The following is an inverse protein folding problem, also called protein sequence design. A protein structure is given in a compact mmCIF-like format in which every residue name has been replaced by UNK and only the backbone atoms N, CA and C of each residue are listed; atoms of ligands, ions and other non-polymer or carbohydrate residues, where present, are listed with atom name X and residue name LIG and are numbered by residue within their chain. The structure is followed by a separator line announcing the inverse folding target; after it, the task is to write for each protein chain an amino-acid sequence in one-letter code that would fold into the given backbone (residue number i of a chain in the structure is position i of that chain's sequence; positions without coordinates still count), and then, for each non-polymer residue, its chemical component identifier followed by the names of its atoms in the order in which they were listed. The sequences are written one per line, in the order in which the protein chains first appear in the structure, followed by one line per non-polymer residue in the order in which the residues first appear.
data_IF_002051702719
#
_entry.id   IF_002051702719
#
_cell.length_a   1.000
_cell.length_b   1.000
_cell.length_c   1.000
_cell.angle_alpha   90.00
_cell.angle_beta   90.00
_cell.angle_gamma   90.00
#
_symmetry.space_group_name_H-M   'P 1'
#
loop_
_entity.id
_entity.type
_entity.pdbx_description
1 polymer ?
#
# COMPACT_ATOMS: atom_id res chain seq x y z
N UNK A 1 -13.16 -15.69 11.63
CA UNK A 1 -13.67 -15.47 9.56
C UNK A 1 -12.15 -15.88 8.94
N UNK A 2 -11.49 -14.82 8.87
CA UNK A 2 -10.17 -14.77 8.13
C UNK A 2 -9.27 -16.14 7.91
N UNK A 3 -9.74 -16.75 8.92
CA UNK A 3 -8.86 -18.12 9.08
C UNK A 3 -9.67 -19.47 9.27
N UNK A 4 -10.80 -18.98 8.82
CA UNK A 4 -11.85 -20.34 8.38
C UNK A 4 -12.17 -20.10 7.13
N UNK A 5 -12.43 -21.44 6.06
CA UNK A 5 -12.12 -21.82 4.80
C UNK A 5 -13.43 -20.83 4.50
N UNK A 6 -13.37 -21.02 3.07
CA UNK A 6 -14.37 -20.05 2.46
C UNK A 6 -15.88 -20.62 2.58
N UNK A 7 -15.85 -22.04 2.28
CA UNK A 7 -16.94 -23.28 2.11
C UNK A 7 -17.59 -23.67 3.75
N UNK A 8 -16.67 -23.72 4.75
CA UNK A 8 -17.14 -23.30 6.15
C UNK A 8 -17.57 -22.19 7.16
N UNK A 9 -17.57 -21.05 6.39
CA UNK A 9 -18.04 -19.64 6.72
C UNK A 9 -19.26 -19.51 7.13
N UNK A 10 -19.88 -19.52 7.90
CA UNK A 10 -21.00 -18.67 8.57
C UNK A 10 -21.98 -17.89 8.29
N UNK A 11 -22.86 -17.54 8.11
CA UNK A 11 -23.77 -15.90 7.71
C UNK A 11 -22.79 -15.10 8.21
N UNK A 12 -22.67 -14.72 9.18
CA UNK A 12 -22.06 -13.65 10.54
C UNK A 12 -20.57 -13.86 9.76
N UNK A 13 -20.00 -14.89 9.56
CA UNK A 13 -18.20 -14.59 9.58
C UNK A 13 -18.64 -14.03 8.08
N UNK A 14 -19.38 -14.48 6.94
CA UNK A 14 -18.79 -13.61 5.58
C UNK A 14 -19.47 -12.41 5.79
N UNK A 15 -20.23 -11.50 6.52
CA UNK A 15 -20.88 -10.28 6.50
C UNK A 15 -19.35 -9.50 7.61
N UNK A 16 -19.33 -10.54 8.59
CA UNK A 16 -18.14 -9.61 9.28
C UNK A 16 -16.53 -9.18 8.58
N UNK A 17 -16.58 -10.16 7.73
CA UNK A 17 -15.17 -10.10 6.20
C UNK A 17 -15.78 -9.59 5.12
N UNK A 18 -17.12 -8.79 4.84
CA UNK A 18 -17.63 -8.39 3.14
C UNK A 18 -16.42 -7.17 3.02
N UNK A 19 -16.41 -6.11 3.98
CA UNK A 19 -15.50 -5.31 3.29
C UNK A 19 -13.91 -5.65 3.17
N UNK A 20 -13.47 -6.54 3.62
CA UNK A 20 -12.25 -7.01 3.27
C UNK A 20 -11.99 -7.68 2.37
N UNK A 21 -13.20 -8.69 1.53
CA UNK A 21 -13.65 -9.34 0.50
C UNK A 21 -13.66 -7.86 -0.82
N UNK A 22 -14.15 -7.08 -0.24
CA UNK A 22 -14.86 -5.82 -1.45
C UNK A 22 -13.25 -5.03 -1.54
N UNK A 23 -12.72 -4.79 -0.87
CA UNK A 23 -11.03 -4.13 -0.62
C UNK A 23 -10.03 -5.25 -1.36
N UNK A 24 -10.05 -5.98 -1.09
CA UNK A 24 -8.79 -7.57 -1.72
C UNK A 24 -9.52 -7.59 -3.36
N UNK A 25 -10.78 -7.40 -3.59
CA UNK A 25 -11.41 -7.48 -5.01
C UNK A 25 -10.89 -6.36 -5.69
N UNK A 26 -10.92 -5.21 -5.29
CA UNK A 26 -10.39 -3.82 -5.51
C UNK A 26 -9.03 -4.07 -6.14
N UNK A 27 -8.26 -4.18 -4.91
CA UNK A 27 -6.46 -4.64 -5.26
C UNK A 27 -6.25 -5.57 -6.24
N UNK A 28 -7.19 -6.84 -6.33
CA UNK A 28 -7.06 -7.74 -7.60
C UNK A 28 -7.11 -7.15 -8.67
N UNK A 29 -8.26 -6.60 -8.92
CA UNK A 29 -8.41 -6.22 -10.54
C UNK A 29 -7.84 -5.42 -10.98
N UNK A 30 -7.00 -4.00 -10.04
CA UNK A 30 -6.01 -3.14 -10.60
C UNK A 30 -4.94 -3.49 -10.64
N UNK A 31 -4.70 -3.19 -11.87
CA UNK A 31 -3.33 -3.48 -12.95
C UNK A 31 -2.23 -2.08 -12.18
N UNK A 32 -2.39 -1.55 -11.86
CA UNK A 32 -2.00 -0.19 -10.76
C UNK A 32 -2.76 0.33 -9.38
N UNK A 33 -1.86 0.32 -8.76
CA UNK A 33 -2.07 1.15 -7.60
C UNK A 33 -1.14 2.50 -7.05
N UNK A 34 -2.15 3.65 -7.01
CA UNK A 34 -1.91 4.69 -6.77
C UNK A 34 -2.46 5.28 -5.23
N UNK A 35 -1.37 5.47 -4.34
CA UNK A 35 -1.58 5.28 -3.01
C UNK A 35 -1.04 6.79 -2.22
N UNK A 36 -2.10 7.62 -1.99
CA UNK A 36 -2.22 8.44 -1.04
C UNK A 36 -1.57 8.22 0.32
N UNK A 37 0.23 8.53 0.83
CA UNK A 37 0.46 8.16 2.54
C UNK A 37 0.46 9.46 2.75
N UNK A 38 -0.05 10.54 3.46
CA UNK A 38 0.67 11.43 4.27
C UNK A 38 1.16 11.16 5.24
N UNK A 39 2.37 11.28 5.54
CA UNK A 39 3.15 10.81 6.97
C UNK A 39 2.50 11.87 8.35
N UNK A 40 1.82 10.88 9.49
CA UNK A 40 1.61 11.82 10.82
C UNK A 40 2.82 11.15 11.67
N UNK A 41 3.43 11.53 12.51
CA UNK A 41 4.06 11.18 13.69
C UNK A 41 4.94 9.84 13.14
N UNK A 42 5.79 10.25 11.60
CA UNK A 42 6.88 9.22 11.87
C UNK A 42 6.10 8.02 10.96
N UNK A 43 5.03 7.96 10.40
CA UNK A 43 4.36 6.56 10.37
C UNK A 43 2.96 6.94 9.13
N UNK A 44 2.45 5.90 8.96
CA UNK A 44 1.36 5.84 8.20
C UNK A 44 0.08 6.35 8.98
N UNK A 45 -1.00 6.88 8.01
CA UNK A 45 -2.20 7.14 9.01
C UNK A 45 -2.65 5.34 9.84
N UNK A 46 -3.71 5.44 10.53
CA UNK A 46 -4.20 4.33 11.27
C UNK A 46 -5.22 3.91 10.19
N UNK A 47 -5.89 4.64 9.20
CA UNK A 47 -6.85 4.17 8.39
C UNK A 47 -6.19 3.86 7.33
N UNK A 48 -5.06 4.21 6.61
CA UNK A 48 -4.27 3.30 6.15
C UNK A 48 -3.71 2.21 6.56
N UNK A 49 -3.21 2.40 8.00
CA UNK A 49 -2.75 0.92 8.45
C UNK A 49 -3.96 0.07 8.15
N UNK A 50 -5.36 0.26 8.74
CA UNK A 50 -6.30 -0.56 8.84
C UNK A 50 -6.84 -1.34 7.38
N UNK A 51 -6.75 0.03 6.35
CA UNK A 51 -6.73 -1.03 4.88
C UNK A 51 -5.79 -1.57 4.68
N UNK A 52 -4.76 -1.70 5.10
CA UNK A 52 -3.44 -2.72 4.95
C UNK A 52 -3.96 -4.23 5.67
N UNK A 53 -4.43 -4.22 6.68
CA UNK A 53 -4.65 -5.14 7.32
C UNK A 53 -5.80 -5.97 6.80
N UNK A 54 -6.94 -5.33 5.85
CA UNK A 54 -8.08 -5.51 5.24
C UNK A 54 -7.33 -6.07 4.34
N UNK A 55 -6.79 -5.86 3.12
CA UNK A 55 -5.83 -6.42 2.42
C UNK A 55 -4.83 -7.79 2.39
N UNK A 56 -4.26 -7.63 3.41
CA UNK A 56 -3.38 -8.45 3.89
C UNK A 56 -3.83 -9.86 4.52
N UNK A 57 -4.38 -11.02 3.51
CA UNK A 57 -4.99 -12.01 3.90
C UNK A 57 -4.49 -13.16 3.20
N UNK A 58 -4.21 -14.09 4.39
CA UNK A 58 -3.44 -15.31 4.25
C UNK A 58 -4.14 -16.01 3.50
N UNK A 59 -3.69 -17.36 2.27
CA UNK A 59 -4.53 -17.70 1.44
C UNK A 59 -5.03 -16.77 0.30
N UNK A 60 -5.02 -15.86 0.61
CA UNK A 60 -5.94 -14.58 -0.81
C UNK A 60 -5.13 -14.12 -1.25
N UNK A 61 -4.34 -13.32 -0.56
CA UNK A 61 -3.11 -12.37 -1.16
C UNK A 61 -1.59 -12.10 -1.19
N UNK A 62 -1.36 -13.09 0.43
CA UNK A 62 -0.20 -14.26 0.52
C UNK A 62 -0.37 -15.69 0.56
N UNK A 63 0.56 -16.18 1.24
CA UNK A 63 0.71 -17.36 1.76
C UNK A 63 2.24 -17.87 2.19
N UNK A 64 1.73 -18.49 3.40
CA UNK A 64 2.83 -19.27 3.99
C UNK A 64 3.55 -20.91 3.57
N UNK A 65 4.64 -20.38 2.99
CA UNK A 65 5.65 -21.66 2.59
C UNK A 65 6.89 -22.37 3.46
N UNK A 66 7.55 -23.06 3.14
CA UNK A 66 8.42 -23.84 4.05
C UNK A 66 9.95 -22.48 4.53
N UNK A 67 10.01 -21.63 3.33
CA UNK A 67 10.70 -20.87 2.86
C UNK A 67 10.08 -19.49 3.25
N UNK A 68 9.27 -19.30 4.21
CA UNK A 68 8.51 -18.32 4.92
C UNK A 68 7.24 -17.33 3.37
N UNK A 69 6.87 -16.22 3.81
CA UNK A 69 5.66 -15.81 3.49
C UNK A 69 6.11 -15.43 2.07
N UNK A 70 4.87 -15.83 0.68
CA UNK A 70 5.27 -15.43 -0.62
C UNK A 70 3.75 -14.91 -0.83
N UNK A 71 3.98 -13.23 -1.12
CA UNK A 71 2.91 -12.71 -2.34
C UNK A 71 2.15 -13.56 -3.10
N UNK A 72 0.96 -13.06 -3.20
CA UNK A 72 -0.06 -13.98 -4.65
C UNK A 72 -0.46 -12.78 -5.40
N UNK A 73 -0.37 -11.01 -5.55
CA UNK A 73 -0.51 -10.20 -5.97
C UNK A 73 1.03 -9.55 -7.60
N UNK A 74 1.31 -10.32 -8.19
CA UNK A 74 2.18 -10.38 -9.36
C UNK A 74 1.90 -9.59 -10.08
N UNK A 75 2.84 -9.01 -11.16
CA UNK A 75 2.50 -8.17 -12.31
C UNK A 75 1.76 -7.02 -11.85
N UNK A 76 1.72 -6.46 -11.10
CA UNK A 76 1.56 -5.21 -10.42
C UNK A 76 2.06 -3.78 -10.36
N UNK A 77 1.86 -2.79 -10.46
CA UNK A 77 2.83 -1.44 -10.37
C UNK A 77 2.57 -0.57 -9.28
N UNK A 78 2.46 -0.20 -7.98
CA UNK A 78 1.90 0.61 -7.53
C UNK A 78 3.15 2.31 -7.69
N UNK A 79 2.33 3.08 -7.06
CA UNK A 79 2.69 4.78 -6.92
C UNK A 79 1.97 5.29 -5.23
N UNK A 80 3.22 5.26 -4.35
CA UNK A 80 2.96 5.34 -3.07
C UNK A 80 3.34 7.34 -3.14
N UNK A 81 2.54 8.07 -3.10
CA UNK A 81 2.96 9.33 -2.90
C UNK A 81 3.04 9.56 -1.43
N UNK A 82 4.40 10.07 -0.79
CA UNK A 82 4.75 10.21 0.20
C UNK A 82 4.51 11.77 0.98
N UNK A 83 3.79 12.22 1.49
CA UNK A 83 3.31 13.88 1.66
C UNK A 83 3.89 13.38 3.22
N UNK A 84 4.76 14.95 3.41
CA UNK A 84 5.40 14.79 4.96
C UNK A 84 5.34 16.41 4.91
N UNK A 85 5.17 16.60 6.49
CA UNK A 85 5.36 18.31 6.90
C UNK A 85 7.02 18.87 7.06
N UNK A 86 7.97 18.28 7.46
CA UNK A 86 9.06 18.33 8.08
C UNK A 86 10.24 17.34 7.53
N UNK A 87 9.38 16.01 8.27
CA UNK A 87 10.35 14.92 7.70
C UNK A 87 10.84 14.64 6.00
N UNK A 88 11.79 14.50 6.19
CA UNK A 88 12.45 14.08 4.35
C UNK A 88 12.17 12.71 4.34
N UNK A 89 11.56 12.25 3.05
CA UNK A 89 11.20 10.96 2.74
C UNK A 89 12.63 9.75 2.24
N UNK A 90 12.66 9.22 3.03
CA UNK A 90 13.80 7.97 3.16
C UNK A 90 14.72 8.44 4.09
N UNK A 91 14.63 9.46 5.09
CA UNK A 91 15.58 9.73 6.18
C UNK A 91 15.05 8.73 7.34
N UNK A 92 15.98 8.74 8.40
CA UNK A 92 15.68 7.64 9.22
C UNK A 92 14.68 7.60 10.42
N UNK A 93 14.12 8.86 9.77
CA UNK A 93 12.85 9.25 10.85
C UNK A 93 11.47 9.21 9.66
N UNK A 94 12.11 8.68 8.60
CA UNK A 94 10.79 8.44 7.92
C UNK A 94 10.37 6.40 7.63
N UNK A 95 9.40 6.38 8.50
CA UNK A 95 8.43 4.67 8.95
C UNK A 95 7.51 4.53 8.00
N UNK A 96 7.30 5.26 7.32
CA UNK A 96 5.83 5.23 6.32
C UNK A 96 6.58 4.43 5.08
N UNK A 97 7.64 4.66 4.30
CA UNK A 97 8.22 4.64 3.03
C UNK A 97 8.87 3.18 3.34
N UNK A 98 9.00 2.65 4.52
CA UNK A 98 9.73 1.70 4.27
C UNK A 98 8.39 0.41 4.44
N UNK A 99 7.83 0.74 5.75
CA UNK A 99 6.74 0.20 5.70
C UNK A 99 5.65 0.01 4.78
N UNK A 100 5.49 1.03 3.90
CA UNK A 100 4.92 0.88 2.51
C UNK A 100 5.38 -0.36 1.59
N UNK A 101 6.36 -0.32 1.66
CA UNK A 101 7.65 -0.98 0.34
C UNK A 101 7.29 -2.60 1.16
N UNK A 102 7.41 -2.49 2.46
CA UNK A 102 7.10 -3.77 3.29
C UNK A 102 5.75 -4.66 2.79
N UNK A 103 5.07 -3.52 3.48
CA UNK A 103 3.29 -4.44 3.09
C UNK A 103 3.15 -4.69 1.67
N UNK A 104 3.46 -4.14 0.78
CA UNK A 104 3.06 -4.26 -0.67
C UNK A 104 4.10 -5.35 -1.25
N UNK A 105 5.10 -5.15 -1.29
CA UNK A 105 5.95 -6.44 -1.35
C UNK A 105 5.57 -7.67 -0.44
N UNK A 106 5.05 -8.09 0.88
CA UNK A 106 4.24 -8.85 0.85
C UNK A 106 3.58 -9.44 0.50
N UNK A 107 2.07 -8.52 0.09
CA UNK A 107 1.13 -9.16 -0.85
C UNK A 107 1.65 -9.61 -2.12
N UNK A 108 2.62 -9.06 -2.65
CA UNK A 108 3.36 -9.55 -4.14
C UNK A 108 3.67 -8.56 -5.06
N UNK A 109 3.63 -7.55 -4.85
CA UNK A 109 3.29 -6.17 -5.44
C UNK A 109 4.39 -5.62 -5.03
N UNK A 110 5.85 -5.99 -6.11
CA UNK A 110 7.21 -5.80 -5.92
C UNK A 110 7.70 -4.04 -6.60
N UNK A 111 6.92 -4.04 -7.63
CA UNK A 111 7.02 -3.07 -8.81
C UNK A 111 6.82 -1.24 -7.81
N UNK A 112 7.60 -0.92 -7.06
CA UNK A 112 6.74 0.12 -5.79
C UNK A 112 7.54 1.23 -5.94
N UNK A 113 6.87 2.05 -6.84
CA UNK A 113 7.64 3.42 -6.86
C UNK A 113 6.92 4.81 -5.65
N UNK A 114 8.22 5.31 -5.11
CA UNK A 114 7.73 6.32 -3.96
C UNK A 114 7.72 7.18 -5.08
N UNK A 115 6.57 8.17 -4.87
CA UNK A 115 6.86 10.17 -5.05
C UNK A 115 6.82 10.99 -4.12
N UNK A 116 8.06 11.24 -3.93
CA UNK A 116 8.59 12.49 -3.12
C UNK A 116 7.52 13.50 -3.07
N UNK A 117 6.67 13.59 -1.97
CA UNK A 117 6.02 15.12 -2.24
C UNK A 117 6.01 15.47 -0.24
N UNK A 118 7.04 15.15 0.26
CA UNK A 118 7.65 16.24 1.56
C UNK A 118 7.67 17.50 1.61
N UNK A 119 7.83 18.13 2.55
CA UNK A 119 8.15 19.48 2.87
C UNK A 119 7.13 20.53 3.24
N UNK A 120 5.67 20.19 3.06
CA UNK A 120 4.57 20.96 2.76
C UNK A 120 4.29 21.89 3.91
N UNK A 121 5.46 21.73 5.44
CA UNK A 121 5.11 22.23 6.49
C UNK A 121 6.40 23.48 6.52
N UNK A 122 7.51 23.20 5.48
CA UNK A 122 8.47 24.26 5.45
C UNK A 122 8.53 25.18 4.68
N UNK A 123 7.90 24.35 3.15
CA UNK A 123 7.80 25.42 1.81
C UNK A 123 6.44 24.70 1.11
N UNK A 124 5.40 25.02 0.98
CA UNK A 124 4.27 24.09 0.68
C UNK A 124 4.30 24.18 -1.05
N UNK A 125 5.38 25.48 -1.98
CA UNK A 125 5.05 25.77 -3.22
C UNK A 125 5.77 25.20 -3.78
N UNK A 126 7.01 24.95 -3.07
CA UNK A 126 8.43 23.67 -3.88
C UNK A 126 8.02 22.52 -3.01
N UNK A 127 6.77 22.22 -2.43
CA UNK A 127 6.83 21.26 -2.27
C UNK A 127 5.50 20.59 -2.95
N UNK A 128 4.72 21.53 -3.29
CA UNK A 128 3.91 21.28 -4.48
C UNK A 128 4.44 21.19 -5.71
N UNK A 129 5.51 21.73 -6.36
CA UNK A 129 6.16 21.80 -7.53
C UNK A 129 6.94 20.65 -8.00
N UNK A 130 7.57 20.22 -6.86
CA UNK A 130 8.39 18.85 -6.44
C UNK A 130 7.41 17.93 -6.78
N UNK A 131 6.41 17.52 -6.08
CA UNK A 131 5.61 16.90 -6.03
C UNK A 131 4.84 16.44 -7.56
N UNK A 132 4.93 17.55 -7.86
CA UNK A 132 4.43 17.00 -9.83
C UNK A 132 4.98 17.07 -10.34
N UNK A 133 6.75 17.52 -10.30
CA UNK A 133 7.58 17.41 -11.15
C UNK A 133 7.97 15.57 -11.22
N UNK A 134 7.95 15.16 -9.86
CA UNK A 134 8.07 13.85 -9.66
C UNK A 134 6.93 13.01 -10.00
N UNK A 135 5.60 13.07 -10.53
CA UNK A 135 4.80 12.78 -11.15
C UNK A 135 4.44 12.67 -12.14
N UNK A 136 5.50 13.55 -12.91
CA UNK A 136 5.50 13.70 -14.63
C UNK A 136 6.75 13.09 -14.82
N UNK A 137 8.13 12.66 -13.98
CA UNK A 137 9.10 12.04 -14.22
C UNK A 137 8.52 10.29 -13.67
N UNK A 138 7.46 9.97 -13.19
CA UNK A 138 7.06 8.66 -12.75
C UNK A 138 7.39 7.52 -13.81
N UNK A 139 7.88 6.69 -14.18
CA UNK A 139 7.59 5.61 -15.38
C UNK A 139 6.16 4.92 -15.68
N UNK A 140 5.23 5.93 -16.48
CA UNK A 140 4.10 5.43 -16.99
C UNK A 140 3.95 3.28 -17.14
N UNK A 141 3.56 2.68 -16.10
CA UNK A 141 3.15 0.93 -16.64
C UNK A 141 3.15 0.97 -18.39
N UNK A 142 3.82 0.04 -18.69
CA UNK A 142 3.82 -0.03 -21.01
C UNK A 142 2.30 -0.96 -20.66
N UNK A 143 1.79 -0.10 -20.82
CA UNK A 143 -0.15 -1.00 -21.07
C UNK A 143 -0.01 -2.34 -21.78
N UNK A 144 -0.28 -3.36 -21.05
CA UNK A 144 -0.20 -4.68 -21.51
C UNK A 144 -0.94 -4.96 -23.00
#
# INVERSE_FOLDING_TARGET
AFYTPEDSRSAEQKQVIATSDELVAEVKAADVLVIGAPMYNFAVPSTLKAWVDMIARVGVTFQYTENGPVGLLEGKKAYVVVATGGVPVNSPADFATPYMKQVLGFIGITEVEIIDASGFAVNAEEAMQRAIANVEAASLPVAA
#
